data_IF_424730161425
#
_entry.id   IF_424730161425
#
_cell.length_a   1.000
_cell.length_b   1.000
_cell.length_c   1.000
_cell.angle_alpha   90.00
_cell.angle_beta   90.00
_cell.angle_gamma   90.00
#
_symmetry.space_group_name_H-M   'P 1'
#
loop_
_entity.id
_entity.type
_entity.pdbx_description
1 polymer ?
#
# COMPACT_ATOMS: atom_id res chain seq x y z
N UNK A 1 35.26 -9.08 38.09
CA UNK A 1 36.49 -8.30 38.44
C UNK A 1 36.76 -7.80 37.32
N UNK A 2 37.58 -6.60 37.77
CA UNK A 2 38.48 -5.82 36.49
C UNK A 2 37.58 -5.40 35.17
N UNK A 3 37.91 -3.92 34.76
CA UNK A 3 37.84 -2.81 35.30
C UNK A 3 37.21 -1.70 34.95
N UNK A 4 37.63 -0.22 35.62
CA UNK A 4 36.82 1.00 35.08
C UNK A 4 37.89 1.62 34.40
N UNK A 5 37.76 2.49 33.45
CA UNK A 5 38.70 3.79 33.37
C UNK A 5 37.90 5.03 32.78
N UNK A 6 37.95 5.76 33.50
CA UNK A 6 37.11 7.51 33.42
C UNK A 6 38.08 8.25 32.13
N UNK A 7 37.56 9.28 31.87
CA UNK A 7 38.10 10.87 31.91
C UNK A 7 38.40 11.35 30.49
N UNK A 8 38.25 11.70 29.72
CA UNK A 8 38.39 13.15 29.92
C UNK A 8 37.93 14.28 29.40
N UNK A 9 37.34 15.15 30.54
CA UNK A 9 36.60 16.92 29.52
C UNK A 9 37.57 17.33 29.07
N UNK A 10 37.18 17.85 27.80
CA UNK A 10 38.03 19.14 26.83
C UNK A 10 37.38 20.62 27.00
N UNK A 11 37.91 21.33 27.78
CA UNK A 11 37.40 22.80 28.09
C UNK A 11 38.67 23.77 27.16
N UNK A 12 38.42 24.59 26.34
CA UNK A 12 39.47 25.76 26.12
C UNK A 12 38.31 26.71 25.55
N UNK A 13 37.99 28.11 26.56
CA UNK A 13 38.40 28.88 27.59
C UNK A 13 38.44 29.98 25.62
N UNK A 14 37.19 30.83 25.58
CA UNK A 14 37.57 32.24 25.94
C UNK A 14 38.10 32.97 24.97
N UNK A 15 37.28 34.05 24.31
CA UNK A 15 38.00 35.33 23.99
C UNK A 15 38.14 35.86 22.41
N UNK A 16 37.35 36.66 22.20
CA UNK A 16 37.78 38.44 21.60
C UNK A 16 36.40 39.08 20.94
N UNK A 17 36.37 40.30 21.98
CA UNK A 17 35.27 41.46 21.33
C UNK A 17 36.09 42.16 20.12
N UNK A 18 35.24 42.85 19.53
CA UNK A 18 34.84 43.80 18.69
C UNK A 18 34.12 44.21 17.67
N UNK A 19 33.95 45.38 17.08
CA UNK A 19 32.69 46.41 17.58
C UNK A 19 31.54 46.22 15.79
N UNK A 20 30.37 46.83 16.75
CA UNK A 20 29.45 47.70 15.64
C UNK A 20 30.11 48.33 14.25
N UNK A 21 29.12 47.70 13.56
CA UNK A 21 29.31 48.74 12.47
C UNK A 21 27.67 48.21 11.26
N UNK A 22 27.14 48.90 11.04
CA UNK A 22 25.69 49.05 10.34
C UNK A 22 25.83 48.84 9.31
N UNK A 23 24.80 48.14 8.38
CA UNK A 23 24.34 48.11 6.77
C UNK A 23 23.05 48.00 7.44
N UNK A 24 21.66 48.85 7.00
CA UNK A 24 20.88 48.80 6.82
C UNK A 24 20.16 47.90 5.31
N UNK A 25 19.70 47.01 5.37
CA UNK A 25 19.31 46.46 4.19
C UNK A 25 18.21 46.86 3.85
N UNK A 26 17.37 47.09 2.34
CA UNK A 26 16.29 47.66 2.65
C UNK A 26 15.41 46.75 2.84
N UNK A 27 14.34 46.84 2.81
CA UNK A 27 12.72 46.34 3.02
C UNK A 27 12.51 45.70 1.07
N UNK A 28 12.58 44.72 1.02
CA UNK A 28 12.28 44.05 -0.13
C UNK A 28 11.18 42.64 0.65
N UNK A 29 10.29 43.39 0.49
CA UNK A 29 8.77 42.14 0.78
C UNK A 29 8.96 41.52 0.06
N UNK A 30 9.21 40.01 0.08
CA UNK A 30 9.06 38.55 -0.56
C UNK A 30 7.58 38.48 -0.73
N UNK A 31 7.06 38.51 -1.77
CA UNK A 31 5.43 37.83 -2.20
C UNK A 31 6.06 36.38 -1.36
N UNK A 32 5.31 35.97 -0.18
CA UNK A 32 5.16 34.26 -0.09
C UNK A 32 4.28 34.03 -0.89
N UNK A 33 4.59 33.59 -2.02
CA UNK A 33 3.55 32.73 -2.91
C UNK A 33 2.83 31.76 -1.72
N UNK A 34 2.01 32.19 -1.79
CA UNK A 34 1.10 30.68 -1.32
C UNK A 34 1.16 29.75 -1.91
N UNK A 35 1.69 28.77 -1.22
CA UNK A 35 2.39 27.63 -1.31
C UNK A 35 1.01 26.68 -0.79
N UNK A 36 -0.17 26.51 -0.98
CA UNK A 36 -1.26 25.71 -0.40
C UNK A 36 -0.89 24.26 -0.69
N UNK A 37 0.45 23.68 -0.53
CA UNK A 37 0.79 22.13 -0.54
C UNK A 37 0.69 21.97 0.94
N UNK A 38 -0.36 22.34 1.63
CA UNK A 38 -0.85 21.19 2.72
C UNK A 38 -1.05 19.42 1.93
N UNK A 39 -0.52 18.61 2.22
CA UNK A 39 -1.10 17.03 2.05
C UNK A 39 -2.29 17.18 2.61
N UNK A 40 -3.25 17.56 1.30
CA UNK A 40 -4.65 17.17 1.34
C UNK A 40 -4.69 15.52 1.19
N UNK A 41 -4.40 14.65 2.42
CA UNK A 41 -4.68 13.18 2.38
C UNK A 41 -5.52 13.15 3.60
N UNK A 42 -7.02 13.04 3.37
CA UNK A 42 -7.60 11.58 4.23
C UNK A 42 -9.04 11.43 3.05
N UNK A 43 -9.35 12.34 1.66
CA UNK A 43 -10.96 11.96 1.26
C UNK A 43 -10.21 10.98 0.17
N UNK A 44 -9.19 11.53 -0.67
CA UNK A 44 -8.84 10.63 -1.78
C UNK A 44 -8.18 9.27 -1.42
N UNK A 45 -7.94 8.82 -0.38
CA UNK A 45 -7.73 7.28 0.19
C UNK A 45 -9.13 6.26 0.24
N UNK A 46 -10.07 7.10 0.88
CA UNK A 46 -11.38 6.46 1.12
C UNK A 46 -11.96 5.91 -0.64
N UNK A 47 -11.90 7.37 -1.79
CA UNK A 47 -12.54 6.79 -3.34
C UNK A 47 -11.69 5.89 -4.15
N UNK A 48 -10.46 5.72 -3.46
CA UNK A 48 -9.65 4.30 -4.10
C UNK A 48 -9.24 3.23 -3.45
N UNK A 49 -10.54 2.62 -2.04
CA UNK A 49 -10.30 1.86 -1.69
C UNK A 49 -11.24 0.46 -2.09
N UNK A 50 -10.55 -0.20 -1.90
CA UNK A 50 -10.97 -1.45 -2.76
C UNK A 50 -12.31 -2.44 -1.46
N UNK A 51 -13.27 -2.32 -2.38
CA UNK A 51 -14.14 -3.71 -1.72
C UNK A 51 -14.41 -5.20 -2.51
N UNK A 52 -14.51 -5.71 -2.25
CA UNK A 52 -14.77 -7.12 -2.66
C UNK A 52 -15.94 -7.24 -2.89
N UNK A 53 -16.30 -7.71 -4.13
CA UNK A 53 -17.79 -7.81 -4.42
C UNK A 53 -18.25 -9.68 -4.59
N UNK A 54 -17.01 -10.36 -5.11
CA UNK A 54 -16.95 -11.75 -5.22
C UNK A 54 -15.65 -12.24 -5.24
N UNK A 55 -15.67 -13.57 -5.20
CA UNK A 55 -14.58 -14.66 -5.79
C UNK A 55 -14.53 -15.73 -5.34
N UNK A 56 -14.32 -16.43 -6.43
CA UNK A 56 -14.51 -17.88 -6.34
C UNK A 56 -13.37 -18.34 -7.21
N UNK A 57 -12.84 -19.43 -6.44
CA UNK A 57 -11.95 -20.81 -6.63
C UNK A 57 -12.58 -21.78 -7.21
N UNK A 58 -11.98 -22.44 -8.15
CA UNK A 58 -12.52 -23.45 -8.90
C UNK A 58 -13.91 -23.26 -9.66
N UNK A 59 -14.32 -22.33 -9.59
CA UNK A 59 -15.47 -22.47 -11.16
C UNK A 59 -15.43 -23.18 -12.20
N UNK A 60 -14.14 -23.71 -12.90
CA UNK A 60 -14.26 -24.24 -13.32
C UNK A 60 -14.40 -26.08 -13.15
N UNK A 61 -14.17 -26.13 -11.74
CA UNK A 61 -14.16 -27.36 -10.86
C UNK A 61 -15.60 -27.65 -10.28
N UNK A 62 -16.43 -26.76 -10.69
CA UNK A 62 -17.59 -26.62 -10.16
C UNK A 62 -17.50 -26.51 -8.75
N UNK A 63 -17.56 -25.76 -7.84
CA UNK A 63 -17.28 -24.93 -6.82
C UNK A 63 -18.08 -23.74 -6.77
N UNK A 64 -18.75 -24.05 -5.50
CA UNK A 64 -19.69 -23.09 -5.12
C UNK A 64 -18.76 -21.59 -5.20
N UNK A 65 -19.63 -20.91 -6.04
CA UNK A 65 -19.76 -19.45 -6.02
C UNK A 65 -19.39 -18.47 -5.06
N UNK A 66 -18.44 -17.71 -4.59
CA UNK A 66 -18.36 -17.03 -3.59
C UNK A 66 -17.19 -17.63 -2.57
N UNK A 67 -17.01 -18.43 -2.48
CA UNK A 67 -15.99 -19.48 -1.58
C UNK A 67 -14.84 -18.50 -0.82
N UNK A 68 -14.44 -18.26 -1.45
CA UNK A 68 -13.30 -17.81 -1.83
C UNK A 68 -13.61 -15.65 -1.06
N UNK A 69 -14.51 -15.48 -1.15
CA UNK A 69 -15.17 -14.02 -1.02
C UNK A 69 -15.05 -13.22 0.60
N UNK A 70 -15.13 -14.12 1.11
CA UNK A 70 -15.36 -13.79 2.93
C UNK A 70 -13.53 -14.01 3.44
N UNK A 71 -12.46 -14.69 2.08
CA UNK A 71 -11.39 -14.49 2.90
C UNK A 71 -10.75 -13.27 2.27
N UNK A 72 -11.16 -13.08 0.80
CA UNK A 72 -10.55 -11.93 -0.23
C UNK A 72 -10.97 -10.63 0.64
N UNK A 73 -11.82 -10.76 1.16
CA UNK A 73 -12.55 -9.66 1.75
C UNK A 73 -12.30 -8.84 3.10
N UNK A 74 -11.83 -9.70 3.70
CA UNK A 74 -10.75 -9.41 5.21
C UNK A 74 -9.65 -9.16 5.14
N UNK A 75 -8.63 -9.70 3.85
CA UNK A 75 -7.43 -9.46 3.92
C UNK A 75 -7.35 -7.92 2.71
N UNK A 76 -8.30 -7.78 1.93
CA UNK A 76 -7.99 -6.67 0.74
C UNK A 76 -9.17 -5.04 0.78
N UNK A 77 -10.31 -5.73 1.70
CA UNK A 77 -10.94 -4.13 1.84
C UNK A 77 -10.46 -3.30 2.69
N UNK A 78 -10.30 -2.01 2.23
CA UNK A 78 -10.21 -0.80 2.46
C UNK A 78 -8.89 -0.51 2.18
N UNK A 79 -8.02 -1.40 1.50
CA UNK A 79 -6.82 -1.02 1.15
C UNK A 79 -7.11 -0.59 -0.48
N UNK A 80 -5.73 0.19 -0.87
CA UNK A 80 -5.85 0.73 -2.74
C UNK A 80 -5.14 -0.19 -3.20
N UNK A 81 -4.60 -1.44 -2.55
CA UNK A 81 -3.76 -2.01 -3.56
C UNK A 81 -3.48 -3.39 -2.53
N UNK A 82 -3.90 -4.62 -2.86
CA UNK A 82 -3.56 -5.99 -2.34
C UNK A 82 -2.91 -6.96 -2.83
N UNK A 83 -2.58 -7.47 -2.43
CA UNK A 83 -1.80 -8.94 -3.14
C UNK A 83 -2.42 -9.83 -2.20
N UNK A 84 -3.15 -10.76 -3.07
CA UNK A 84 -3.33 -12.23 -2.10
C UNK A 84 -3.22 -13.10 -2.93
N UNK A 85 -2.61 -14.21 -1.77
CA UNK A 85 -1.90 -15.32 -1.79
C UNK A 85 -2.84 -16.36 -2.07
N UNK A 86 -3.41 -17.14 -2.58
CA UNK A 86 -4.40 -18.23 -2.45
C UNK A 86 -3.40 -18.80 -1.70
N UNK A 87 -4.31 -19.37 -0.59
CA UNK A 87 -3.93 -20.30 0.19
C UNK A 87 -4.30 -21.83 0.01
N UNK A 88 -3.99 -22.92 0.86
CA UNK A 88 -3.93 -23.80 0.76
C UNK A 88 -5.05 -24.59 1.54
N UNK A 89 -6.06 -23.76 2.41
CA UNK A 89 -7.44 -23.82 2.83
C UNK A 89 -8.20 -23.46 1.75
N UNK A 90 -8.21 -22.61 0.84
CA UNK A 90 -9.07 -22.20 0.03
C UNK A 90 -8.73 -23.05 -1.52
N UNK A 91 -7.77 -23.56 -1.79
CA UNK A 91 -7.33 -24.75 -2.51
C UNK A 91 -7.04 -26.12 -2.04
N UNK A 92 -7.18 -26.39 -1.39
CA UNK A 92 -6.43 -28.34 -0.64
C UNK A 92 -7.37 -28.89 -0.92
N UNK A 93 -8.44 -28.79 -0.32
CA UNK A 93 -9.41 -30.03 -1.07
C UNK A 93 -9.51 -30.31 -2.22
N UNK A 94 -9.69 -29.47 -2.88
CA UNK A 94 -9.59 -29.39 -4.44
C UNK A 94 -8.75 -29.79 -5.32
N UNK A 95 -7.26 -29.32 -4.81
CA UNK A 95 -6.18 -29.19 -5.91
C UNK A 95 -5.63 -30.95 -6.06
N UNK A 96 -5.96 -31.92 -5.61
CA UNK A 96 -5.46 -33.40 -5.51
C UNK A 96 -6.58 -33.46 -6.89
N UNK A 97 -7.66 -33.25 -7.19
CA UNK A 97 -8.76 -34.10 -8.93
C UNK A 97 -8.70 -32.86 -9.31
N UNK A 98 -8.88 -31.74 -9.11
CA UNK A 98 -8.78 -30.35 -10.00
C UNK A 98 -8.16 -29.09 -9.24
N UNK A 99 -7.31 -28.56 -10.87
CA UNK A 99 -6.71 -26.82 -9.98
C UNK A 99 -8.04 -26.12 -10.66
N UNK A 100 -8.31 -25.21 -9.71
CA UNK A 100 -9.04 -24.37 -9.58
C UNK A 100 -8.50 -23.11 -10.65
N UNK A 101 -9.39 -22.37 -11.00
CA UNK A 101 -9.37 -20.69 -11.69
C UNK A 101 -9.58 -20.08 -10.20
N UNK A 102 -9.27 -18.68 -9.91
CA UNK A 102 -9.58 -17.88 -9.21
C UNK A 102 -10.13 -16.46 -9.95
N UNK A 103 -11.43 -16.31 -9.97
CA UNK A 103 -11.59 -15.04 -10.48
C UNK A 103 -12.00 -14.37 -9.14
N UNK A 104 -11.68 -13.09 -9.49
CA UNK A 104 -12.27 -12.18 -8.15
C UNK A 104 -12.53 -10.83 -8.86
N UNK A 105 -13.38 -10.64 -8.39
CA UNK A 105 -14.34 -8.83 -8.73
C UNK A 105 -14.37 -7.82 -7.22
N UNK A 106 -14.25 -7.07 -7.54
CA UNK A 106 -13.85 -5.80 -6.45
C UNK A 106 -13.97 -4.42 -7.03
N UNK A 107 -14.86 -3.30 -6.26
CA UNK A 107 -15.03 -2.44 -6.79
C UNK A 107 -14.41 -1.33 -6.00
N UNK A 108 -13.82 -0.44 -6.71
CA UNK A 108 -13.27 1.03 -5.94
C UNK A 108 -14.18 2.04 -5.22
N UNK A 109 -13.71 3.03 -4.72
CA UNK A 109 -14.66 4.01 -3.86
C UNK A 109 -15.00 5.10 -4.74
N UNK A 110 -14.75 4.80 -5.88
CA UNK A 110 -15.28 5.81 -7.06
C UNK A 110 -16.25 5.05 -8.06
N UNK A 111 -16.14 3.75 -7.60
CA UNK A 111 -17.62 3.01 -8.00
C UNK A 111 -16.85 2.42 -9.05
N UNK A 112 -15.90 2.40 -9.40
CA UNK A 112 -14.85 1.00 -10.64
C UNK A 112 -14.89 0.40 -10.28
N UNK A 113 -15.77 -1.20 -11.58
CA UNK A 113 -15.66 -2.52 -10.78
C UNK A 113 -14.44 -2.83 -11.87
N UNK A 114 -13.75 -3.57 -10.78
CA UNK A 114 -12.38 -4.89 -11.61
C UNK A 114 -12.29 -5.70 -11.48
N UNK A 115 -11.80 -6.40 -12.09
CA UNK A 115 -12.08 -8.02 -11.94
C UNK A 115 -10.48 -8.65 -12.22
N UNK A 116 -10.26 -9.61 -11.87
CA UNK A 116 -8.71 -10.72 -12.16
C UNK A 116 -8.58 -11.45 -11.82
N UNK A 117 -8.39 -12.26 -12.72
CA UNK A 117 -8.21 -14.11 -12.58
C UNK A 117 -6.91 -14.94 -12.16
N UNK A 118 -6.67 -15.39 -12.07
CA UNK A 118 -5.49 -16.70 -11.90
C UNK A 118 -6.54 -17.86 -12.61
N UNK A 119 -5.62 -18.51 -13.76
CA UNK A 119 -6.07 -19.36 -14.52
C UNK A 119 -6.26 -20.59 -14.17
N UNK A 120 -7.08 -21.92 -14.61
CA UNK A 120 -6.83 -23.04 -14.19
C UNK A 120 -5.47 -23.36 -14.36
N UNK A 121 -5.29 -24.07 -12.90
CA UNK A 121 -3.93 -24.51 -12.50
C UNK A 121 -3.36 -23.73 -11.26
N UNK A 122 -3.84 -22.92 -10.87
CA UNK A 122 -3.78 -22.05 -9.97
C UNK A 122 -3.21 -23.10 -8.21
N UNK A 123 -2.25 -22.74 -7.74
CA UNK A 123 -1.38 -23.17 -7.05
C UNK A 123 -1.77 -22.49 -5.63
N UNK A 124 -1.81 -23.30 -4.54
CA UNK A 124 -0.76 -22.43 -3.29
C UNK A 124 0.55 -21.91 -3.18
N UNK A 125 0.08 -20.49 -2.95
CA UNK A 125 1.44 -19.47 -3.05
C UNK A 125 1.35 -18.56 -4.48
N UNK A 126 -0.25 -19.12 -5.69
CA UNK A 126 -0.19 -17.88 -6.60
C UNK A 126 -0.64 -16.64 -5.97
N UNK A 127 -0.39 -15.98 -6.76
CA UNK A 127 -0.83 -14.00 -6.24
C UNK A 127 -1.72 -13.65 -7.38
N UNK A 128 -2.61 -13.57 -6.76
CA UNK A 128 -3.52 -11.95 -7.39
C UNK A 128 -3.45 -10.47 -7.18
N UNK A 129 -2.86 -9.55 -7.32
CA UNK A 129 -3.17 -8.64 -7.36
C UNK A 129 -4.42 -7.35 -7.54
N UNK A 130 -4.80 -6.94 -6.66
CA UNK A 130 -5.70 -6.11 -6.50
C UNK A 130 -5.43 -4.87 -6.88
N UNK A 131 -6.07 -3.81 -7.24
CA UNK A 131 -5.70 -2.53 -7.47
C UNK A 131 -6.94 -1.56 -7.78
N UNK A 132 -7.15 -0.40 -7.32
CA UNK A 132 -7.94 0.70 -7.97
C UNK A 132 -6.70 2.21 -8.19
N UNK A 133 -5.63 1.52 -8.66
CA UNK A 133 -5.20 2.18 -9.61
C UNK A 133 -4.80 1.69 -10.83
N UNK A 134 -5.46 2.25 -11.58
CA UNK A 134 -5.23 1.93 -13.26
C UNK A 134 -3.84 1.45 -13.36
N UNK A 135 -3.56 0.48 -13.68
CA UNK A 135 -2.86 -0.84 -14.13
C UNK A 135 -3.24 -0.43 -15.70
N UNK A 136 -2.73 0.43 -16.20
CA UNK A 136 -2.76 0.61 -18.33
C UNK A 136 -2.87 -1.50 -18.85
N UNK A 137 -3.88 -1.95 -18.75
CA UNK A 137 -3.37 -3.43 -18.89
C UNK A 137 -2.77 -3.38 -20.43
N UNK A 138 -2.73 -4.32 -20.67
CA UNK A 138 -1.87 -4.36 -22.58
C UNK A 138 -3.33 -4.90 -23.53
N UNK A 139 -3.84 -3.41 -23.30
CA UNK A 139 -4.52 -3.15 -24.74
C UNK A 139 -4.56 -4.21 -26.17
N UNK A 140 -5.10 -4.73 -26.78
CA UNK A 140 -4.85 -4.89 -27.69
C UNK A 140 -5.41 -3.68 -28.97
#
# INVERSE_FOLDING_TARGET
MKSRRLATVGACVVGVLAPLASLASPAQGVPVLTDASRPTAPADRHLSAITILSATYGRNCGQQDGNATSDLARRCDGHTACIYMLTGDIAGANSRSCRGDLVAQWQCGDGQTHAAALSAGAAPGDRLLLSCREFAGAGK
#
